data_IF_424609410658
#
_entry.id   IF_424609410658
#
_cell.length_a   1.000
_cell.length_b   1.000
_cell.length_c   1.000
_cell.angle_alpha   90.00
_cell.angle_beta   90.00
_cell.angle_gamma   90.00
#
_symmetry.space_group_name_H-M   'P 1'
#
loop_
_entity.id
_entity.type
_entity.pdbx_description
1 polymer ?
#
# COMPACT_ATOMS: atom_id res chain seq x y z
N UNK A 1 4.69 -23.54 13.97
CA UNK A 1 3.62 -22.78 13.25
C UNK A 1 4.81 -22.41 11.87
N UNK A 2 4.14 -22.20 10.67
CA UNK A 2 4.87 -22.04 9.42
C UNK A 2 5.19 -20.37 9.43
N UNK A 3 6.25 -20.35 8.86
CA UNK A 3 6.65 -18.78 7.78
C UNK A 3 6.01 -19.00 6.05
N UNK A 4 5.36 -17.85 5.75
CA UNK A 4 5.27 -17.71 4.33
C UNK A 4 6.03 -16.23 3.80
N UNK A 5 6.46 -16.71 2.78
CA UNK A 5 7.10 -15.60 2.57
C UNK A 5 5.92 -15.28 0.95
N UNK A 6 5.16 -14.24 0.69
CA UNK A 6 4.54 -14.10 -0.38
C UNK A 6 5.09 -12.41 -1.14
N UNK A 7 5.03 -12.78 -2.44
CA UNK A 7 5.27 -12.14 -3.29
C UNK A 7 4.26 -11.01 -4.01
N UNK A 8 3.64 -10.05 -3.39
CA UNK A 8 2.41 -9.64 -3.95
C UNK A 8 2.32 -8.98 -5.31
N UNK A 9 3.66 -7.77 -5.35
CA UNK A 9 3.55 -7.34 -6.62
C UNK A 9 5.41 -7.51 -7.29
N UNK A 10 6.30 -7.30 -7.98
CA UNK A 10 7.39 -6.79 -8.49
C UNK A 10 8.21 -8.16 -9.02
N UNK A 11 7.19 -9.30 -9.69
CA UNK A 11 8.02 -10.63 -10.02
C UNK A 11 8.62 -9.86 -11.68
N UNK A 12 7.72 -9.36 -11.95
CA UNK A 12 7.53 -8.75 -13.49
C UNK A 12 8.02 -7.54 -13.95
N UNK A 13 9.01 -6.87 -12.91
CA UNK A 13 8.50 -5.40 -13.22
C UNK A 13 8.81 -4.10 -11.75
N UNK A 14 8.80 -3.18 -11.82
CA UNK A 14 8.76 -2.31 -10.61
C UNK A 14 7.60 -2.59 -9.52
N UNK A 15 7.39 -1.93 -8.77
CA UNK A 15 6.56 -1.59 -7.68
C UNK A 15 6.62 -3.34 -6.58
N UNK A 16 7.83 -3.10 -6.20
CA UNK A 16 8.20 -4.24 -5.08
C UNK A 16 7.10 -4.29 -3.78
N UNK A 17 6.30 -5.50 -3.86
CA UNK A 17 5.48 -5.60 -2.45
C UNK A 17 5.88 -7.23 -1.85
N UNK A 18 6.77 -7.48 -1.00
CA UNK A 18 7.37 -8.69 -0.59
C UNK A 18 6.08 -8.86 1.30
N UNK A 19 6.09 -10.26 1.90
CA UNK A 19 5.70 -10.04 2.80
C UNK A 19 6.33 -11.37 3.51
N UNK A 20 6.89 -11.32 4.29
CA UNK A 20 7.35 -12.85 5.02
C UNK A 20 5.93 -12.39 6.65
N UNK A 21 5.38 -13.41 6.75
CA UNK A 21 4.44 -13.40 8.07
C UNK A 21 4.97 -15.38 8.39
N UNK A 22 4.59 -14.90 9.68
CA UNK A 22 4.86 -15.97 10.81
C UNK A 22 3.96 -15.38 12.09
N UNK A 23 3.12 -16.84 12.06
CA UNK A 23 1.81 -16.66 13.01
C UNK A 23 0.86 -15.47 12.69
N UNK A 24 0.45 -14.67 14.40
CA UNK A 24 0.05 -13.52 14.00
C UNK A 24 0.67 -12.03 13.42
N UNK A 25 2.49 -12.63 13.32
CA UNK A 25 3.17 -10.84 12.62
C UNK A 25 3.17 -11.11 11.38
N UNK A 26 3.06 -9.85 10.25
CA UNK A 26 3.67 -9.74 9.64
C UNK A 26 4.32 -8.37 9.25
N UNK A 27 6.04 -8.68 7.99
CA UNK A 27 6.96 -8.03 8.06
C UNK A 27 6.56 -7.73 6.56
N UNK A 28 6.14 -6.61 6.15
CA UNK A 28 6.03 -6.32 4.70
C UNK A 28 7.15 -5.63 4.39
N UNK A 29 7.99 -5.39 3.07
CA UNK A 29 9.12 -5.03 2.48
C UNK A 29 8.49 -4.16 1.40
N UNK A 30 8.81 -2.70 1.02
CA UNK A 30 8.11 -2.06 0.68
C UNK A 30 6.96 -1.64 0.15
N UNK A 31 6.02 -1.04 -0.53
CA UNK A 31 4.64 -0.72 -0.64
C UNK A 31 4.62 0.23 -1.14
N UNK A 32 4.95 0.08 -2.86
CA UNK A 32 4.97 1.21 -3.90
C UNK A 32 3.59 0.54 -4.75
N UNK A 33 3.66 1.76 -5.67
CA UNK A 33 3.09 1.43 -7.07
C UNK A 33 3.78 0.76 -8.25
N UNK A 34 3.69 0.02 -9.24
CA UNK A 34 4.15 -0.64 -10.33
C UNK A 34 4.17 1.12 -10.98
N UNK A 35 5.78 0.77 -12.09
CA UNK A 35 6.10 1.78 -12.96
C UNK A 35 4.73 1.72 -14.00
N UNK A 36 4.16 3.21 -14.17
CA UNK A 36 2.85 2.72 -14.94
C UNK A 36 1.95 1.73 -15.35
N UNK A 37 1.11 2.04 -14.49
CA UNK A 37 -0.03 0.70 -14.41
C UNK A 37 -0.94 1.21 -15.58
N UNK A 38 -0.88 2.44 -15.66
CA UNK A 38 -2.12 2.86 -16.30
C UNK A 38 -1.98 2.78 -17.48
N UNK A 39 -0.63 2.68 -18.31
CA UNK A 39 0.09 2.73 -19.76
C UNK A 39 -0.22 1.22 -20.18
N UNK A 40 -0.53 0.18 -19.04
CA UNK A 40 -1.38 -1.11 -19.41
C UNK A 40 -2.87 -0.69 -20.26
N UNK A 41 -4.04 0.02 -19.48
CA UNK A 41 -5.64 0.05 -19.71
C UNK A 41 -5.42 1.21 -20.15
N UNK A 42 -4.76 2.68 -20.61
CA UNK A 42 -4.93 3.88 -21.17
C UNK A 42 -4.09 4.51 -21.52
N UNK A 43 -3.90 5.32 -22.35
CA UNK A 43 -2.81 6.16 -23.28
C UNK A 43 -3.36 7.34 -22.44
N UNK A 44 -3.06 7.77 -21.61
CA UNK A 44 -3.05 9.28 -20.57
C UNK A 44 -3.62 8.88 -18.82
N UNK A 45 -3.79 10.21 -18.53
CA UNK A 45 -3.39 10.70 -16.88
C UNK A 45 -4.67 9.77 -16.45
N UNK A 46 -4.98 9.02 -15.38
CA UNK A 46 -5.96 8.83 -14.54
C UNK A 46 -6.11 9.51 -13.45
N UNK A 47 -7.31 9.92 -13.23
CA UNK A 47 -7.59 10.25 -12.02
C UNK A 47 -8.54 9.71 -11.05
N UNK A 48 -7.94 9.26 -10.10
CA UNK A 48 -9.10 8.50 -8.94
C UNK A 48 -9.95 9.38 -8.58
N UNK A 49 -10.96 8.94 -8.08
CA UNK A 49 -12.07 9.87 -7.04
C UNK A 49 -12.20 9.83 -6.13
N UNK A 50 -12.28 10.82 -5.44
CA UNK A 50 -11.82 11.50 -3.99
C UNK A 50 -11.93 10.36 -2.93
N UNK A 51 -13.24 9.91 -3.16
CA UNK A 51 -13.62 8.89 -2.02
C UNK A 51 -13.53 7.34 -1.85
N UNK A 52 -12.94 7.32 -3.54
CA UNK A 52 -12.37 5.82 -3.70
C UNK A 52 -11.16 5.69 -4.24
N UNK A 53 -10.23 6.30 -3.07
CA UNK A 53 -8.70 6.42 -3.88
C UNK A 53 -8.11 4.99 -4.14
N UNK A 54 -8.20 4.56 -2.58
CA UNK A 54 -7.80 3.07 -2.33
C UNK A 54 -8.46 1.91 -3.40
N UNK A 55 -9.83 2.16 -3.83
CA UNK A 55 -10.91 1.23 -4.41
C UNK A 55 -10.11 0.85 -6.08
N UNK A 56 -10.32 2.15 -6.10
CA UNK A 56 -9.48 2.26 -7.73
C UNK A 56 -8.17 1.79 -7.58
N UNK A 57 -7.41 2.23 -6.93
CA UNK A 57 -5.69 2.17 -6.74
C UNK A 57 -6.08 0.44 -7.22
N UNK A 58 -6.47 -0.20 -5.94
CA UNK A 58 -6.50 -1.57 -6.07
C UNK A 58 -7.46 -2.33 -7.17
N UNK A 59 -8.35 -1.37 -8.10
CA UNK A 59 -9.09 -2.26 -9.04
C UNK A 59 -7.63 -2.02 -10.48
N UNK A 60 -7.14 -1.05 -10.17
CA UNK A 60 -6.33 -0.69 -11.68
C UNK A 60 -4.43 -1.38 -11.30
N UNK A 61 -4.60 -2.05 -10.67
CA UNK A 61 -3.11 -2.45 -10.17
C UNK A 61 -2.34 -1.78 -9.67
N UNK A 62 -2.31 -0.70 -8.81
CA UNK A 62 -1.73 0.44 -8.77
C UNK A 62 -1.52 0.33 -7.06
N UNK A 63 -1.84 -0.63 -6.49
CA UNK A 63 -1.78 -1.20 -4.78
C UNK A 63 -2.30 -2.73 -5.06
N UNK A 64 -1.92 -3.40 -3.70
CA UNK A 64 -1.97 -4.67 -3.47
C UNK A 64 -3.58 -4.96 -2.34
N UNK A 65 -4.17 -6.05 -2.74
CA UNK A 65 -5.27 -6.17 -2.08
C UNK A 65 -4.35 -7.14 -0.44
N UNK A 66 -4.57 -6.78 0.31
CA UNK A 66 -3.77 -6.99 1.85
C UNK A 66 -4.55 -7.12 2.83
N UNK A 67 -5.19 -7.97 3.16
CA UNK A 67 -5.98 -8.01 4.38
C UNK A 67 -5.16 -7.23 5.62
N UNK A 68 -5.88 -6.70 6.74
CA UNK A 68 -5.40 -5.76 8.00
C UNK A 68 -4.33 -4.89 7.87
N UNK A 69 -4.47 -3.99 6.75
CA UNK A 69 -3.43 -3.24 6.60
C UNK A 69 -4.10 -1.65 6.08
N UNK A 70 -5.50 -1.81 5.50
CA UNK A 70 -6.55 -0.33 4.97
C UNK A 70 -7.28 -0.26 6.02
N UNK A 71 -7.98 1.16 6.01
CA UNK A 71 -8.60 2.08 6.97
C UNK A 71 -10.13 1.11 6.28
N UNK A 72 -11.05 0.49 7.42
CA UNK A 72 -12.04 0.32 7.05
C UNK A 72 -12.95 1.16 6.49
N UNK A 73 -13.10 2.65 6.42
CA UNK A 73 -13.74 3.41 5.62
C UNK A 73 -13.71 4.07 4.31
N UNK A 74 -12.00 3.32 3.94
CA UNK A 74 -11.41 3.22 2.34
C UNK A 74 -11.43 1.94 1.58
N UNK A 75 -12.37 0.95 2.54
CA UNK A 75 -12.58 -0.50 1.88
C UNK A 75 -14.64 -0.16 2.05
N UNK A 76 -15.00 0.09 2.75
CA UNK A 76 -16.52 0.19 2.51
C UNK A 76 -17.01 0.78 1.32
N UNK A 77 -18.00 0.12 1.23
CA UNK A 77 -18.78 0.13 -0.45
C UNK A 77 -20.26 1.07 0.25
N UNK A 78 -20.94 1.55 -0.84
CA UNK A 78 -22.36 2.37 -0.53
C UNK A 78 -23.41 1.47 0.08
N UNK A 79 -23.26 0.27 -0.21
CA UNK A 79 -24.29 -0.58 0.28
C UNK A 79 -23.50 -1.29 1.69
N UNK A 80 -22.88 -1.20 2.05
CA UNK A 80 -21.99 -1.25 3.18
C UNK A 80 -21.41 -2.27 3.51
N UNK A 81 -21.35 -3.19 2.02
CA UNK A 81 -20.10 -4.20 2.07
C UNK A 81 -18.73 -3.49 2.22
N UNK A 82 -17.97 -4.62 2.17
CA UNK A 82 -16.47 -4.40 2.25
C UNK A 82 -16.14 -4.57 0.54
N UNK A 83 -15.17 -3.77 0.28
CA UNK A 83 -14.79 -3.72 -1.42
C UNK A 83 -13.93 -4.87 -1.26
N UNK A 84 -14.25 -6.18 -2.41
CA UNK A 84 -13.28 -7.65 -2.74
C UNK A 84 -13.34 -8.09 -1.01
N UNK A 85 -14.23 -8.34 -0.25
CA UNK A 85 -13.73 -9.24 0.86
C UNK A 85 -12.56 -8.62 1.70
N UNK A 86 -12.03 -7.48 1.34
CA UNK A 86 -10.84 -7.42 2.13
C UNK A 86 -10.86 -6.86 3.36
N UNK A 87 -10.45 -7.57 4.79
CA UNK A 87 -10.71 -7.32 5.73
C UNK A 87 -9.70 -6.04 5.82
N UNK A 88 -10.68 -5.17 6.78
CA UNK A 88 -9.89 -4.02 7.55
C UNK A 88 -8.54 -3.94 8.67
N UNK A 89 -8.03 -3.10 8.68
CA UNK A 89 -7.03 -3.08 9.93
C UNK A 89 -8.02 -3.52 11.35
N UNK A 90 -8.90 -2.57 11.42
CA UNK A 90 -9.31 -2.34 12.25
C UNK A 90 -10.41 -4.06 13.06
N UNK A 91 -10.53 -4.88 11.87
CA UNK A 91 -11.34 -5.98 12.05
C UNK A 91 -10.37 -7.53 12.52
N UNK A 92 -8.59 -6.87 11.96
CA UNK A 92 -7.21 -7.89 12.31
C UNK A 92 -6.56 -8.06 12.99
N UNK A 93 -6.47 -9.31 13.55
CA UNK A 93 -5.56 -9.48 14.49
C UNK A 93 -4.13 -9.55 14.34
N UNK A 94 -3.74 -9.36 12.94
CA UNK A 94 -2.43 -9.39 12.16
C UNK A 94 -1.69 -8.27 12.43
N UNK A 95 -0.53 -8.13 13.00
CA UNK A 95 0.14 -7.52 13.64
C UNK A 95 1.28 -7.19 12.12
N UNK A 96 1.43 -5.97 11.87
CA UNK A 96 1.85 -5.87 10.50
C UNK A 96 2.94 -4.68 10.65
N UNK A 97 3.81 -4.56 10.00
CA UNK A 97 4.72 -3.79 10.01
C UNK A 97 5.88 -3.68 8.51
N UNK A 98 5.54 -2.36 8.24
CA UNK A 98 5.97 -1.94 6.43
C UNK A 98 7.59 -1.37 6.84
N UNK A 99 8.71 -1.82 6.28
CA UNK A 99 9.59 -1.70 5.84
C UNK A 99 10.24 -1.01 4.45
N UNK A 100 10.82 0.25 4.41
CA UNK A 100 10.84 0.65 3.16
C UNK A 100 12.22 1.14 2.69
N UNK A 101 12.94 0.56 1.96
CA UNK A 101 13.93 0.28 1.72
C UNK A 101 14.86 1.45 1.25
N UNK A 102 13.82 2.33 0.21
CA UNK A 102 13.64 3.56 -0.14
C UNK A 102 13.31 4.69 -0.79
N UNK A 103 13.04 5.43 -1.45
CA UNK A 103 12.09 6.40 -1.38
C UNK A 103 11.61 6.94 -3.01
N UNK A 104 11.94 6.02 -4.08
CA UNK A 104 11.90 5.71 -5.29
C UNK A 104 9.88 5.39 -4.70
N UNK A 105 9.18 5.76 -5.77
CA UNK A 105 7.67 5.30 -6.02
C UNK A 105 7.22 4.56 -6.40
N UNK A 106 8.23 3.35 -6.94
CA UNK A 106 7.32 2.19 -7.08
C UNK A 106 8.13 1.62 -5.52
N UNK A 107 8.46 1.98 -4.81
CA UNK A 107 8.66 1.38 -3.84
C UNK A 107 7.93 1.63 -2.71
N UNK A 108 7.37 3.00 -2.26
CA UNK A 108 6.82 3.69 -0.99
C UNK A 108 5.58 4.61 -1.40
N UNK A 109 5.14 4.42 -2.71
CA UNK A 109 4.17 5.56 -3.17
C UNK A 109 2.80 5.24 -2.42
N UNK A 110 2.55 3.76 -1.81
CA UNK A 110 1.11 3.50 -1.71
C UNK A 110 1.24 3.52 0.08
N UNK A 111 2.22 3.48 0.42
CA UNK A 111 2.20 3.75 2.25
C UNK A 111 0.94 4.45 2.80
N UNK A 112 0.75 5.96 1.65
CA UNK A 112 -0.20 6.71 1.69
C UNK A 112 -2.19 6.06 2.06
N UNK A 113 -2.08 4.77 1.76
CA UNK A 113 -3.15 3.97 2.04
C UNK A 113 -3.41 3.36 3.26
N UNK A 114 -2.02 2.92 3.51
CA UNK A 114 -2.25 2.70 5.19
C UNK A 114 -3.18 3.00 6.00
N UNK A 115 -3.53 2.15 7.12
CA UNK A 115 -3.97 2.55 8.16
C UNK A 115 -2.87 3.55 9.35
N UNK A 116 -2.93 4.48 9.95
CA UNK A 116 -2.44 5.14 10.73
C UNK A 116 -1.39 4.22 11.88
N UNK A 117 -2.45 3.21 12.17
CA UNK A 117 -1.82 2.20 13.20
C UNK A 117 -0.63 1.38 12.87
N UNK A 118 -0.50 1.05 11.19
CA UNK A 118 -0.08 -0.03 10.97
C UNK A 118 1.69 1.16 10.86
N UNK A 119 2.66 0.64 11.24
CA UNK A 119 4.08 1.44 11.64
C UNK A 119 4.74 1.43 10.29
N UNK A 120 5.29 2.52 9.61
CA UNK A 120 6.63 2.01 8.47
C UNK A 120 7.61 2.64 9.10
N UNK A 121 8.98 1.87 8.83
CA UNK A 121 10.37 2.12 9.19
C UNK A 121 11.09 2.02 7.71
N UNK A 122 11.60 3.22 8.14
CA UNK A 122 12.70 3.92 6.81
C UNK A 122 14.24 4.38 7.65
N UNK A 123 14.74 4.31 6.23
CA UNK A 123 16.31 4.98 7.31
C UNK A 123 16.00 6.56 7.65
N UNK A 124 16.98 6.91 8.33
CA UNK A 124 16.46 8.33 8.70
C UNK A 124 16.21 9.06 8.06
N UNK A 125 17.67 9.50 7.42
CA UNK A 125 17.53 10.20 6.35
C UNK A 125 16.36 10.21 4.73
N UNK A 126 16.44 8.91 4.91
CA UNK A 126 14.80 8.85 4.19
C UNK A 126 13.64 9.59 4.65
N UNK A 127 13.46 9.28 5.67
CA UNK A 127 12.45 10.14 6.55
C UNK A 127 12.54 11.49 6.51
N UNK A 128 13.46 12.02 6.78
CA UNK A 128 14.15 13.78 6.87
C UNK A 128 13.74 14.12 5.46
N UNK A 129 13.98 13.23 4.41
CA UNK A 129 14.01 13.89 3.17
C UNK A 129 12.63 13.75 2.66
N UNK A 130 11.46 12.41 3.25
CA UNK A 130 9.93 12.40 3.14
C UNK A 130 9.42 13.97 3.48
N UNK A 131 9.55 14.18 4.77
CA UNK A 131 9.61 15.33 5.39
C UNK A 131 9.81 16.65 4.59
N UNK A 132 10.99 16.58 4.16
CA UNK A 132 11.30 17.81 3.46
C UNK A 132 10.49 18.14 2.67
N UNK A 133 9.73 16.90 1.59
CA UNK A 133 9.31 17.00 0.29
C UNK A 133 7.76 17.26 0.51
N UNK A 134 7.27 16.63 1.54
CA UNK A 134 5.46 17.18 2.18
C UNK A 134 5.66 18.67 2.40
N UNK A 135 6.55 19.25 3.33
CA UNK A 135 6.46 20.59 3.26
C UNK A 135 7.04 21.40 2.16
N UNK A 136 6.85 20.73 0.97
CA UNK A 136 6.92 22.01 -0.59
C UNK A 136 5.61 21.57 -1.02
N UNK A 137 5.23 20.69 -0.92
CA UNK A 137 4.07 20.56 -1.74
C UNK A 137 2.57 21.27 -0.92
N UNK A 138 3.08 21.69 -0.01
CA UNK A 138 2.18 22.69 1.42
C UNK A 138 2.21 24.17 0.55
N UNK A 139 3.11 24.57 -0.06
CA UNK A 139 3.63 26.01 -0.43
C UNK A 139 2.75 26.24 -1.83
#
# INVERSE_FOLDING_TARGET
MKTEIRFHEGLKGSGVVVSVTHGDHRLMFDFGAPFRPDTNFYDGVILHRNENTLKDAIRLGETVSVDGIYPEKDLTMFDGSLFRNIQPFEASDMKTAVLISHLHLDHMSNIKHLHEGVPVYMHLHGAELLKALENIDEG
#
